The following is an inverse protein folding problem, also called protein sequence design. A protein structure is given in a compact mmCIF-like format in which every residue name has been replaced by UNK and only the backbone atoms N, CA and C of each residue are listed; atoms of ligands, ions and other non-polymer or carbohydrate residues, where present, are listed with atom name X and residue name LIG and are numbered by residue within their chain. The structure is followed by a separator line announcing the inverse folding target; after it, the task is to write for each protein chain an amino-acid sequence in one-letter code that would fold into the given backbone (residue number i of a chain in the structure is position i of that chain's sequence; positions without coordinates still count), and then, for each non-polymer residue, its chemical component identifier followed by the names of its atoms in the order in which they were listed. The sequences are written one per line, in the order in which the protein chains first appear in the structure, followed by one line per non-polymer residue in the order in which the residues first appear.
data_IF_080947197536
#
_entry.id   IF_080947197536
#
_cell.length_a   1.000
_cell.length_b   1.000
_cell.length_c   1.000
_cell.angle_alpha   90.00
_cell.angle_beta   90.00
_cell.angle_gamma   90.00
#
_symmetry.space_group_name_H-M   'P 1'
#
loop_
_entity.id
_entity.type
_entity.pdbx_description
1 polymer ?
#
# COMPACT_ATOMS: atom_id res chain seq x y z
N UNK A 1 -2.66 52.27 8.24
CA UNK A 1 -2.22 50.10 8.34
C UNK A 1 -3.17 50.05 7.97
N UNK A 2 -3.69 48.80 7.10
CA UNK A 2 -4.58 47.89 6.89
C UNK A 2 -4.33 46.63 8.09
N UNK A 3 -4.99 45.98 9.08
CA UNK A 3 -5.34 45.77 9.85
C UNK A 3 -4.77 44.14 8.93
N UNK A 4 -3.69 42.98 8.93
CA UNK A 4 -3.10 42.18 8.67
C UNK A 4 -4.17 41.06 9.79
N UNK A 5 -4.36 39.74 8.68
CA UNK A 5 -5.64 38.80 9.53
C UNK A 5 -4.46 37.30 9.01
N UNK A 6 -4.30 36.09 9.49
CA UNK A 6 -3.82 35.04 9.77
C UNK A 6 -4.40 34.62 7.83
N UNK A 7 -5.59 35.21 6.92
CA UNK A 7 -6.13 34.42 6.08
C UNK A 7 -4.99 35.24 5.27
N UNK A 8 -4.58 36.38 5.34
CA UNK A 8 -3.32 37.29 4.18
C UNK A 8 -2.26 36.67 4.22
N UNK A 9 -1.49 35.71 5.26
CA UNK A 9 -0.72 35.12 5.29
C UNK A 9 -0.79 33.68 4.42
N UNK A 10 -2.10 33.69 4.49
CA UNK A 10 -2.75 32.03 3.45
C UNK A 10 -2.68 31.42 3.97
N UNK A 11 -3.23 31.24 5.63
CA UNK A 11 -3.47 30.46 6.39
C UNK A 11 -5.16 30.92 6.51
N UNK A 12 -6.42 29.53 6.04
CA UNK A 12 -7.47 29.83 6.40
C UNK A 12 -8.22 29.50 7.77
N UNK A 13 -8.18 29.52 8.82
CA UNK A 13 -8.91 28.57 9.07
C UNK A 13 -10.20 28.50 9.36
N UNK A 14 -11.34 29.03 8.77
CA UNK A 14 -12.30 29.00 8.34
C UNK A 14 -12.38 27.32 7.40
N UNK A 15 -11.71 27.62 6.63
CA UNK A 15 -11.59 26.32 5.14
C UNK A 15 -11.09 25.26 6.33
N UNK A 16 -10.50 25.40 6.89
CA UNK A 16 -10.27 24.13 8.05
C UNK A 16 -11.13 23.27 9.06
N UNK A 17 -12.12 24.40 9.88
CA UNK A 17 -13.02 24.02 10.21
C UNK A 17 -14.41 23.05 9.43
N UNK A 18 -14.21 23.91 7.91
CA UNK A 18 -15.29 22.83 6.75
C UNK A 18 -14.54 22.25 6.57
N UNK A 19 -13.34 21.80 6.01
CA UNK A 19 -13.27 20.23 6.03
C UNK A 19 -13.33 18.78 7.34
N UNK A 20 -13.13 19.60 8.41
CA UNK A 20 -13.04 18.81 9.66
C UNK A 20 -14.60 18.35 9.53
N UNK A 21 -15.57 19.31 8.75
CA UNK A 21 -16.85 18.65 9.35
C UNK A 21 -17.48 18.53 7.81
N UNK A 22 -16.98 18.21 7.22
CA UNK A 22 -17.28 17.34 6.01
C UNK A 22 -16.65 15.98 6.04
N UNK A 23 -15.61 15.62 6.84
CA UNK A 23 -14.88 14.11 7.23
C UNK A 23 -15.44 13.78 7.88
N UNK A 24 -16.31 14.20 8.93
CA UNK A 24 -16.99 13.81 10.03
C UNK A 24 -17.05 12.74 10.14
N UNK A 25 -18.28 12.27 9.41
CA UNK A 25 -19.10 11.16 8.89
C UNK A 25 -18.59 9.84 8.44
N UNK A 26 -17.62 10.10 7.52
CA UNK A 26 -16.80 9.29 6.75
C UNK A 26 -15.56 8.46 8.06
N UNK A 27 -15.27 9.47 8.54
CA UNK A 27 -14.33 9.28 9.81
C UNK A 27 -14.72 8.44 10.44
N UNK A 28 -15.84 8.54 11.36
CA UNK A 28 -16.60 7.97 12.19
C UNK A 28 -17.09 6.24 11.45
N UNK A 29 -17.28 6.15 10.28
CA UNK A 29 -17.76 5.42 9.57
C UNK A 29 -16.96 4.05 9.88
N UNK A 30 -15.14 4.36 10.31
CA UNK A 30 -14.42 3.38 10.51
C UNK A 30 -14.10 3.14 12.19
N UNK A 31 -14.74 3.27 13.29
CA UNK A 31 -14.79 3.31 14.25
C UNK A 31 -15.09 2.00 14.87
N UNK A 32 -14.02 1.49 15.70
CA UNK A 32 -14.58 0.38 16.71
C UNK A 32 -14.97 0.81 17.88
N UNK A 33 -15.28 -0.37 18.39
CA UNK A 33 -15.68 -0.08 20.22
C UNK A 33 -14.02 0.06 20.84
N UNK A 34 -13.23 0.09 20.83
CA UNK A 34 -11.79 -0.02 20.71
C UNK A 34 -11.18 1.71 20.95
N UNK A 35 -12.12 2.70 20.17
CA UNK A 35 -12.55 3.92 20.06
C UNK A 35 -12.81 4.74 21.04
N UNK A 36 -12.14 5.74 21.47
CA UNK A 36 -12.14 6.23 23.14
C UNK A 36 -12.24 8.02 22.62
N UNK A 37 -13.38 7.88 22.04
CA UNK A 37 -13.31 9.72 21.64
C UNK A 37 -14.32 10.30 20.23
N UNK A 38 -14.04 11.50 19.78
CA UNK A 38 -14.27 12.30 18.74
C UNK A 38 -13.40 12.73 17.80
N UNK A 39 -13.36 13.10 16.77
CA UNK A 39 -12.74 14.13 16.04
C UNK A 39 -12.35 15.20 16.72
N UNK A 40 -11.54 15.73 16.98
CA UNK A 40 -11.10 17.25 17.65
C UNK A 40 -10.89 17.46 18.66
N UNK A 41 -10.11 16.31 18.95
CA UNK A 41 -9.35 15.84 20.31
C UNK A 41 -7.72 16.38 20.09
N UNK A 42 -7.23 16.41 21.31
CA UNK A 42 -5.73 16.62 20.71
C UNK A 42 -4.85 15.40 20.82
N UNK A 43 -5.62 14.36 20.50
CA UNK A 43 -5.09 13.11 20.35
C UNK A 43 -6.38 12.23 20.12
N UNK A 44 -6.01 11.01 19.45
CA UNK A 44 -6.40 9.64 18.86
C UNK A 44 -6.39 8.67 20.46
N UNK A 45 -7.67 8.66 20.74
CA UNK A 45 -7.55 7.23 21.99
C UNK A 45 -8.04 6.02 21.42
N UNK A 46 -7.34 5.12 21.68
CA UNK A 46 -7.68 3.62 21.47
C UNK A 46 -7.42 2.86 22.77
N UNK A 47 -8.53 1.85 23.08
CA UNK A 47 -8.19 0.83 23.99
C UNK A 47 -7.73 -0.65 23.96
N UNK A 48 -6.63 -0.44 23.87
CA UNK A 48 -6.26 -2.19 23.65
C UNK A 48 -7.11 -3.20 24.61
N UNK A 49 -7.70 -3.97 23.55
CA UNK A 49 -8.32 -5.39 24.77
C UNK A 49 -7.27 -6.32 25.12
N UNK A 50 -6.31 -5.52 25.97
CA UNK A 50 -5.21 -6.59 26.73
C UNK A 50 -5.90 -7.92 27.09
N UNK A 51 -6.82 -8.22 27.18
CA UNK A 51 -7.57 -9.77 27.64
C UNK A 51 -7.50 -10.34 26.32
N UNK A 52 -7.64 -10.08 25.19
CA UNK A 52 -7.73 -10.84 24.50
C UNK A 52 -5.92 -11.47 23.65
N UNK A 53 -4.94 -10.80 24.18
CA UNK A 53 -3.54 -11.30 23.86
C UNK A 53 -3.10 -11.81 25.58
N UNK A 54 -1.89 -12.63 25.59
CA UNK A 54 -1.45 -13.21 26.81
C UNK A 54 0.42 -11.69 26.68
N UNK A 55 0.75 -11.75 25.20
CA UNK A 55 1.90 -10.79 25.26
C UNK A 55 1.56 -10.07 24.18
N UNK A 56 1.04 -9.25 24.25
CA UNK A 56 0.69 -8.29 22.61
C UNK A 56 2.04 -7.56 22.77
N UNK A 57 2.09 -7.33 21.29
CA UNK A 57 3.20 -6.65 20.49
C UNK A 57 2.96 -5.69 19.90
N UNK A 58 2.87 -4.22 19.58
CA UNK A 58 2.44 -3.42 18.90
C UNK A 58 3.66 -3.59 17.99
N UNK A 59 2.92 -3.00 16.46
CA UNK A 59 4.09 -3.17 15.40
C UNK A 59 3.32 -1.80 14.57
N UNK A 60 4.24 -0.72 14.29
CA UNK A 60 3.85 0.46 13.01
C UNK A 60 4.51 0.42 12.02
N UNK A 61 4.04 1.10 11.29
CA UNK A 61 4.57 1.93 9.98
C UNK A 61 4.26 2.95 9.44
N UNK A 62 5.02 3.73 9.03
CA UNK A 62 4.50 4.97 8.56
C UNK A 62 4.80 4.82 6.92
N UNK A 63 4.31 5.09 6.25
CA UNK A 63 4.62 5.86 4.50
C UNK A 63 3.80 6.47 3.92
N UNK A 64 4.20 7.54 2.49
CA UNK A 64 3.31 8.27 1.68
C UNK A 64 3.25 7.79 0.52
N UNK A 65 2.53 8.34 -0.16
CA UNK A 65 1.95 7.96 -1.64
C UNK A 65 3.24 7.89 -2.65
N UNK A 66 3.59 9.23 -2.17
CA UNK A 66 5.23 9.43 -3.39
C UNK A 66 4.83 10.59 -4.83
N UNK A 67 5.20 10.21 -5.28
CA UNK A 67 5.06 10.50 -6.64
C UNK A 67 4.27 10.69 -7.80
N UNK A 68 3.12 9.27 -7.43
CA UNK A 68 1.80 8.64 -7.53
C UNK A 68 0.60 9.95 -7.50
N UNK A 69 0.98 11.20 -6.86
CA UNK A 69 0.46 12.33 -6.16
C UNK A 69 0.69 13.20 -7.51
N UNK A 70 1.39 13.30 -8.25
CA UNK A 70 1.40 13.51 -9.55
C UNK A 70 0.50 13.68 -10.78
N UNK A 71 -0.14 12.15 -10.51
CA UNK A 71 -1.19 12.02 -11.34
C UNK A 71 -2.38 12.66 -10.94
N UNK A 72 -2.84 12.27 -9.85
CA UNK A 72 -3.83 12.76 -8.99
C UNK A 72 -4.61 14.28 -9.17
N UNK A 73 -3.25 15.01 -9.44
CA UNK A 73 -3.37 16.76 -9.83
C UNK A 73 -3.76 16.84 -11.21
N UNK A 74 -2.67 16.13 -12.12
CA UNK A 74 -2.93 15.93 -13.56
C UNK A 74 -4.20 15.74 -13.93
N UNK A 75 -5.14 14.92 -13.54
CA UNK A 75 -6.32 14.14 -13.64
C UNK A 75 -7.05 14.56 -12.89
N UNK A 76 -6.81 15.77 -11.62
CA UNK A 76 -8.27 16.14 -10.94
C UNK A 76 -9.14 15.17 -10.17
N UNK A 77 -8.18 13.98 -9.99
CA UNK A 77 -8.75 12.91 -9.54
C UNK A 77 -7.84 12.58 -8.03
N UNK A 78 -8.95 12.59 -6.95
CA UNK A 78 -8.24 12.81 -5.48
C UNK A 78 -8.99 11.90 -4.43
N UNK A 79 -10.00 10.98 -4.45
CA UNK A 79 -10.50 10.31 -3.66
C UNK A 79 -9.58 9.02 -3.96
N UNK A 80 -9.14 8.10 -4.98
CA UNK A 80 -8.35 6.77 -4.56
C UNK A 80 -7.00 6.95 -4.01
N UNK A 81 -6.30 8.03 -3.58
CA UNK A 81 -5.47 8.59 -2.96
C UNK A 81 -5.15 8.03 -1.64
N UNK A 82 -6.01 8.16 -0.56
CA UNK A 82 -6.14 8.16 0.42
C UNK A 82 -5.94 6.72 0.96
N UNK A 83 -6.35 5.63 -0.45
CA UNK A 83 -6.08 4.14 -0.27
C UNK A 83 -4.65 4.13 0.02
N UNK A 84 -3.98 4.36 -1.21
CA UNK A 84 -2.59 4.46 -1.26
C UNK A 84 -1.98 4.49 -0.11
N UNK A 85 -2.17 5.63 0.43
CA UNK A 85 -1.35 5.81 1.86
C UNK A 85 -1.59 4.82 2.87
N UNK A 86 -2.97 4.50 2.94
CA UNK A 86 -3.35 3.42 4.01
C UNK A 86 -2.46 2.16 3.43
N UNK A 87 -2.81 1.68 2.42
CA UNK A 87 -2.59 0.23 2.23
C UNK A 87 -1.21 0.36 1.94
N UNK A 88 0.22 1.20 1.79
CA UNK A 88 1.04 1.10 2.27
C UNK A 88 1.75 0.81 3.49
N UNK A 89 0.61 1.64 4.23
CA UNK A 89 1.35 1.75 5.80
C UNK A 89 0.79 -0.01 6.45
N UNK A 90 -0.49 -0.18 6.25
CA UNK A 90 -1.30 -1.37 7.06
C UNK A 90 -1.15 -2.52 6.15
N UNK A 91 -0.28 -2.80 5.05
CA UNK A 91 -0.11 -3.94 4.49
C UNK A 91 1.59 -4.59 4.97
N UNK A 92 2.32 -3.44 5.05
CA UNK A 92 4.16 -3.52 5.79
C UNK A 92 3.97 -3.69 7.61
N UNK A 93 2.50 -3.48 8.27
CA UNK A 93 2.40 -3.97 9.18
C UNK A 93 2.07 -5.59 9.33
N UNK A 94 1.02 -5.91 8.20
CA UNK A 94 0.14 -6.95 8.16
C UNK A 94 1.29 -7.93 8.03
N UNK A 95 2.66 -7.66 7.62
CA UNK A 95 3.73 -9.08 7.02
C UNK A 95 4.40 -9.62 8.25
N UNK A 96 4.17 -8.64 9.31
CA UNK A 96 4.63 -8.87 10.62
C UNK A 96 3.76 -9.75 11.28
N UNK A 97 2.64 -9.97 10.76
CA UNK A 97 1.57 -10.48 11.54
C UNK A 97 0.40 -9.70 12.13
N UNK A 98 0.73 -8.80 12.06
CA UNK A 98 -0.40 -7.82 12.68
C UNK A 98 -1.72 -7.43 12.37
N UNK A 99 -2.19 -7.45 12.92
CA UNK A 99 -3.78 -7.30 12.72
C UNK A 99 -3.87 -5.03 12.46
N UNK A 100 -4.20 -4.73 12.14
CA UNK A 100 -4.03 -3.23 11.53
C UNK A 100 -4.70 -2.92 13.31
N UNK A 101 -5.09 -1.87 13.96
CA UNK A 101 -5.91 -1.19 15.11
C UNK A 101 -6.51 0.71 14.54
N UNK A 102 -5.31 0.97 14.25
CA UNK A 102 -5.93 2.96 14.11
C UNK A 102 -4.49 2.68 12.98
N UNK A 103 -5.22 3.80 12.21
CA UNK A 103 -4.29 4.95 11.65
C UNK A 103 -4.57 6.40 11.85
N UNK A 104 -3.31 7.11 11.58
CA UNK A 104 -3.41 8.45 11.37
C UNK A 104 -2.99 9.21 10.23
N UNK A 105 -3.40 10.02 9.60
CA UNK A 105 -2.74 10.80 8.37
C UNK A 105 -2.37 12.54 8.57
N UNK A 106 -1.37 12.73 8.11
CA UNK A 106 -0.33 14.06 7.74
C UNK A 106 -1.06 14.81 6.29
N UNK A 107 -1.81 15.72 6.03
CA UNK A 107 -2.22 16.14 5.13
C UNK A 107 -2.03 17.16 5.08
N UNK A 108 -0.71 17.70 4.32
CA UNK A 108 -0.44 19.26 3.96
C UNK A 108 -0.45 19.41 2.44
N UNK A 109 -0.64 20.83 2.60
CA UNK A 109 -1.70 21.40 1.39
C UNK A 109 -1.02 22.69 1.09
N UNK A 110 -0.92 23.27 -0.20
CA UNK A 110 -0.17 24.45 -0.49
C UNK A 110 -1.07 25.24 -0.49
N UNK A 111 -2.81 24.62 -0.63
CA UNK A 111 -3.99 25.81 -0.29
C UNK A 111 -5.16 24.53 0.08
N UNK A 112 -5.73 25.53 1.40
CA UNK A 112 -6.44 24.53 1.98
C UNK A 112 -8.34 24.57 0.54
N UNK A 113 -8.36 23.65 0.35
CA UNK A 113 -9.52 23.69 -0.42
C UNK A 113 -10.27 22.46 0.16
N UNK A 114 -11.66 22.79 0.62
CA UNK A 114 -12.23 21.62 1.91
C UNK A 114 -12.58 20.51 1.23
N UNK A 115 -13.05 20.75 -0.74
CA UNK A 115 -13.65 19.48 -0.54
C UNK A 115 -12.62 18.48 -1.24
N UNK A 116 -11.39 19.25 -1.60
CA UNK A 116 -9.97 18.21 -2.05
C UNK A 116 -9.83 17.32 -0.85
N UNK A 117 -9.09 18.20 0.10
CA UNK A 117 -9.50 17.47 1.74
C UNK A 117 -10.29 16.19 1.80
N UNK A 118 -11.75 17.04 1.65
CA UNK A 118 -12.56 15.71 2.29
C UNK A 118 -12.62 14.21 0.89
N UNK A 119 -11.91 14.60 0.04
CA UNK A 119 -11.90 13.44 -1.29
C UNK A 119 -10.73 12.47 -0.89
N UNK A 120 -9.94 13.34 -0.28
CA UNK A 120 -8.47 12.50 0.20
C UNK A 120 -8.71 11.63 1.06
N UNK A 121 -9.71 12.46 2.44
CA UNK A 121 -9.61 11.69 3.80
C UNK A 121 -10.70 10.71 3.73
N UNK A 122 -11.78 10.96 2.57
CA UNK A 122 -12.58 10.09 2.23
C UNK A 122 -12.29 8.53 1.65
N UNK A 123 -11.10 8.74 1.00
CA UNK A 123 -10.62 7.31 0.44
C UNK A 123 -9.59 6.97 1.40
N UNK A 124 -8.76 7.47 2.26
CA UNK A 124 -8.18 7.38 3.73
C UNK A 124 -9.63 6.38 4.50
N UNK A 125 -10.50 6.94 4.93
CA UNK A 125 -11.34 6.02 5.93
C UNK A 125 -12.07 5.02 5.36
N UNK A 126 -12.38 5.12 3.84
CA UNK A 126 -12.71 4.10 3.09
C UNK A 126 -11.88 2.56 3.37
N UNK A 127 -10.57 3.30 2.87
CA UNK A 127 -9.18 2.07 2.87
C UNK A 127 -9.80 1.27 4.71
N UNK A 128 -9.37 2.31 5.47
CA UNK A 128 -9.46 2.08 7.08
C UNK A 128 -10.28 1.52 7.00
N UNK A 129 -11.44 1.77 6.95
CA UNK A 129 -12.83 0.50 7.24
C UNK A 129 -12.47 -0.73 6.27
N UNK A 130 -12.19 -0.93 5.35
CA UNK A 130 -11.83 -1.82 4.49
C UNK A 130 -11.09 -3.26 5.15
N UNK A 131 -9.88 -2.25 5.88
CA UNK A 131 -8.90 -3.02 6.28
C UNK A 131 -9.01 -3.23 8.07
N UNK A 132 -10.19 -2.44 8.03
CA UNK A 132 -10.57 -3.01 10.09
C UNK A 132 -9.65 -2.32 11.29
N UNK A 133 -9.23 -1.47 10.69
CA UNK A 133 -8.68 -0.13 11.02
C UNK A 133 -9.27 1.18 11.21
N UNK A 134 -9.59 1.71 12.44
CA UNK A 134 -10.31 3.03 12.45
C UNK A 134 -8.90 4.14 12.45
N UNK A 135 -9.75 4.97 11.72
CA UNK A 135 -8.77 6.45 11.46
C UNK A 135 -9.33 7.44 12.44
N UNK A 136 -8.45 7.72 13.23
CA UNK A 136 -8.65 8.07 15.32
C UNK A 136 -8.18 9.46 15.10
N UNK A 137 -7.64 10.06 14.20
CA UNK A 137 -7.03 11.65 13.96
C UNK A 137 -6.24 12.14 12.88
N UNK A 138 -5.88 12.41 13.04
CA UNK A 138 -4.96 13.18 11.98
C UNK A 138 -4.46 14.66 12.32
N UNK A 139 -3.55 15.30 11.08
CA UNK A 139 -3.65 16.55 11.16
C UNK A 139 -3.64 17.05 9.86
N UNK A 140 -4.40 18.47 9.28
CA UNK A 140 -4.07 19.18 8.14
C UNK A 140 -3.38 20.39 8.26
N UNK A 141 -2.12 20.65 7.31
CA UNK A 141 -1.11 21.59 7.44
C UNK A 141 -1.57 22.48 5.91
N UNK A 142 -2.15 23.75 6.31
CA UNK A 142 -2.28 24.44 5.11
C UNK A 142 -0.45 24.92 5.02
N UNK A 143 0.46 25.12 4.39
CA UNK A 143 1.61 25.69 4.01
C UNK A 143 1.80 25.91 3.01
N UNK A 144 1.26 27.90 3.13
CA UNK A 144 1.43 28.82 2.49
C UNK A 144 2.69 29.00 1.54
N UNK A 145 3.40 28.87 0.59
CA UNK A 145 4.70 29.27 -0.43
C UNK A 145 5.09 27.83 0.20
N UNK A 146 5.34 26.92 0.25
CA UNK A 146 5.69 25.35 0.03
C UNK A 146 5.78 24.49 -0.76
N UNK A 147 3.81 23.95 -0.62
CA UNK A 147 3.41 24.06 -1.77
C UNK A 147 2.83 24.74 -2.54
N UNK A 148 2.53 24.03 -4.13
CA UNK A 148 2.08 25.23 -5.52
C UNK A 148 0.23 24.91 -4.84
N UNK A 149 -0.54 25.92 -5.16
CA UNK A 149 -1.96 25.82 -5.12
C UNK A 149 -2.35 24.43 -5.93
N UNK A 150 -3.37 23.56 -5.08
CA UNK A 150 -3.86 22.64 -5.62
C UNK A 150 -3.19 20.96 -5.54
N UNK A 151 -1.75 21.27 -5.00
CA UNK A 151 -0.90 20.40 -4.22
C UNK A 151 -1.00 20.20 -3.47
N UNK A 152 -0.67 18.95 -2.91
CA UNK A 152 -0.22 18.47 -1.70
C UNK A 152 0.59 17.33 -1.21
N UNK A 153 1.19 16.98 0.26
CA UNK A 153 1.57 15.56 0.22
C UNK A 153 0.84 14.84 1.62
N UNK A 154 0.47 13.71 1.56
CA UNK A 154 0.11 12.63 2.24
C UNK A 154 1.02 11.47 2.66
N UNK A 155 1.30 11.40 3.66
CA UNK A 155 2.02 10.69 4.57
C UNK A 155 0.72 10.06 5.83
N UNK A 156 0.89 8.01 5.87
CA UNK A 156 -0.03 7.39 6.89
C UNK A 156 1.11 7.50 8.07
N UNK A 157 0.29 6.84 9.34
CA UNK A 157 1.22 5.86 10.21
C UNK A 157 0.10 5.20 10.38
N UNK A 158 0.06 3.83 10.82
CA UNK A 158 -0.49 2.54 10.64
C UNK A 158 -0.07 2.05 12.44
N UNK A 159 -0.61 1.83 13.39
CA UNK A 159 -0.40 1.44 14.06
C UNK A 159 -1.40 -0.45 14.47
N UNK A 160 -0.81 -1.91 14.87
CA UNK A 160 -1.18 -3.00 14.85
C UNK A 160 -0.53 -3.91 15.83
N UNK A 161 -1.30 -4.88 16.20
CA UNK A 161 -1.05 -5.63 17.23
C UNK A 161 -0.91 -7.31 17.07
N UNK A 162 -0.14 -7.90 17.18
CA UNK A 162 0.26 -8.93 17.03
C UNK A 162 0.97 -9.59 18.38
N UNK A 163 0.53 -11.66 19.02
CA UNK A 163 0.51 -12.12 20.08
C UNK A 163 2.11 -12.36 19.45
N UNK A 164 2.87 -12.13 20.48
CA UNK A 164 4.50 -12.02 20.02
C UNK A 164 4.99 -13.62 19.43
N UNK A 165 4.24 -14.98 20.15
CA UNK A 165 4.36 -16.37 19.83
C UNK A 165 3.94 -16.08 18.16
N UNK A 166 3.42 -15.27 17.79
CA UNK A 166 2.72 -15.26 15.75
C UNK A 166 3.18 -14.12 15.53
N UNK A 167 4.61 -13.60 15.77
CA UNK A 167 4.89 -12.81 14.77
C UNK A 167 5.96 -13.41 14.08
N UNK A 168 5.34 -12.79 12.67
CA UNK A 168 6.02 -13.33 11.39
C UNK A 168 7.32 -12.48 11.56
N UNK A 169 8.33 -13.60 11.25
CA UNK A 169 10.06 -13.45 11.44
C UNK A 169 10.60 -14.02 10.20
N UNK A 170 11.54 -13.68 9.73
CA UNK A 170 12.73 -14.76 8.81
C UNK A 170 13.10 -16.00 9.31
N UNK A 171 13.10 -15.86 11.04
CA UNK A 171 13.58 -17.45 11.39
C UNK A 171 12.92 -18.57 11.23
N UNK A 172 11.23 -18.20 10.83
CA UNK A 172 10.82 -19.93 10.40
C UNK A 172 11.07 -20.17 9.09
N UNK A 173 11.20 -19.58 8.26
CA UNK A 173 11.87 -19.40 6.78
C UNK A 173 12.83 -20.76 6.35
N UNK A 174 12.17 -21.74 5.59
CA UNK A 174 13.42 -23.20 5.37
C UNK A 174 13.63 -23.03 4.03
N UNK A 175 14.46 -23.77 3.84
CA UNK A 175 14.66 -23.95 2.23
C UNK A 175 14.31 -25.15 1.62
N UNK A 176 13.24 -24.94 0.41
CA UNK A 176 12.27 -25.90 -0.03
C UNK A 176 10.58 -25.05 0.56
N UNK A 177 10.44 -24.02 1.12
CA UNK A 177 9.33 -23.38 1.60
C UNK A 177 9.17 -22.35 0.13
N UNK A 178 7.60 -22.67 -0.34
CA UNK A 178 7.29 -22.20 -1.19
C UNK A 178 6.55 -20.61 -0.82
N UNK A 179 6.86 -19.71 -2.09
CA UNK A 179 6.65 -18.61 -2.73
C UNK A 179 5.13 -18.64 -3.18
N UNK A 180 4.32 -18.31 -2.33
CA UNK A 180 2.55 -17.94 -3.12
C UNK A 180 2.34 -16.32 -3.35
N UNK A 181 2.30 -16.39 -4.32
CA UNK A 181 1.99 -14.46 -4.64
C UNK A 181 0.74 -14.31 -4.79
N UNK A 182 0.17 -13.33 -4.30
CA UNK A 182 -1.13 -12.83 -4.45
C UNK A 182 -1.01 -11.12 -5.10
N UNK A 183 -2.05 -11.39 -6.62
CA UNK A 183 -1.90 -10.60 -7.28
C UNK A 183 -2.10 -8.92 -6.94
N UNK A 184 -0.97 -8.02 -7.47
CA UNK A 184 -1.78 -6.92 -7.23
C UNK A 184 -2.81 -6.24 -8.00
N UNK A 185 -3.34 -4.68 -7.83
CA UNK A 185 -4.33 -3.52 -8.42
C UNK A 185 -3.72 -3.25 -9.71
N UNK A 186 -2.44 -3.73 -9.97
CA UNK A 186 -1.72 -2.57 -10.69
C UNK A 186 -0.44 -2.28 -10.27
N UNK A 187 0.27 -0.82 -10.25
CA UNK A 187 1.48 -0.49 -10.74
C UNK A 187 1.41 -0.12 -9.18
N UNK A 188 0.55 -0.09 -8.16
CA UNK A 188 -0.29 0.50 -7.16
C UNK A 188 0.78 1.36 -6.03
N UNK A 189 1.52 2.14 -5.70
CA UNK A 189 2.39 3.16 -5.33
C UNK A 189 3.78 3.32 -5.36
N UNK A 190 4.42 2.50 -6.49
CA UNK A 190 5.88 2.27 -6.42
C UNK A 190 6.15 2.90 -7.53
N UNK A 191 7.70 3.40 -8.20
CA UNK A 191 7.70 3.35 -9.36
C UNK A 191 7.47 4.48 -10.10
N UNK A 192 6.80 5.36 -9.64
CA UNK A 192 6.09 6.38 -9.98
C UNK A 192 6.66 7.45 -10.93
N UNK A 193 8.22 7.70 -10.18
CA UNK A 193 9.22 8.13 -11.19
C UNK A 193 9.26 7.95 -12.68
N UNK A 194 9.77 6.72 -12.51
CA UNK A 194 9.74 6.16 -13.81
C UNK A 194 8.49 5.73 -14.90
N UNK A 195 7.27 5.94 -14.40
CA UNK A 195 6.36 5.24 -14.88
C UNK A 195 5.86 6.97 -15.19
N UNK A 196 5.81 8.14 -14.62
CA UNK A 196 5.88 9.09 -14.80
C UNK A 196 6.49 10.38 -16.66
N UNK A 197 7.75 9.34 -16.36
CA UNK A 197 9.11 9.71 -17.30
C UNK A 197 8.71 8.62 -18.39
N UNK A 198 8.26 7.77 -18.01
CA UNK A 198 7.48 6.79 -19.76
C UNK A 198 6.74 7.56 -20.05
N UNK A 199 5.55 7.43 -19.78
CA UNK A 199 4.29 8.04 -20.11
C UNK A 199 3.82 9.51 -20.50
N UNK A 200 4.44 10.26 -19.85
CA UNK A 200 3.74 11.78 -19.77
C UNK A 200 5.36 12.51 -20.56
N UNK A 201 6.47 12.05 -20.51
CA UNK A 201 7.95 13.23 -20.53
C UNK A 201 8.34 12.35 -21.86
N UNK A 202 8.12 11.24 -22.24
CA UNK A 202 8.89 10.31 -23.41
C UNK A 202 7.46 10.21 -24.44
N UNK A 203 6.01 9.12 -23.86
CA UNK A 203 5.24 9.16 -24.98
C UNK A 203 4.33 10.48 -24.78
N UNK A 204 4.61 11.28 -23.93
CA UNK A 204 4.14 12.33 -24.48
C UNK A 204 2.09 12.31 -23.81
N UNK A 205 1.80 11.33 -23.18
CA UNK A 205 0.25 11.44 -23.25
C UNK A 205 0.01 12.41 -22.31
N UNK A 206 -1.66 12.51 -22.30
CA UNK A 206 -1.83 13.59 -20.93
C UNK A 206 -2.75 12.71 -19.78
N UNK A 207 -3.36 11.53 -20.01
CA UNK A 207 -3.70 10.25 -18.98
C UNK A 207 -5.34 10.34 -19.53
N UNK A 208 -6.06 10.75 -20.30
CA UNK A 208 -7.20 10.94 -21.04
C UNK A 208 -7.09 9.65 -22.58
N UNK A 209 -5.84 8.99 -22.50
CA UNK A 209 -5.99 7.88 -24.01
C UNK A 209 -6.73 7.04 -23.60
N UNK A 210 -7.31 6.04 -24.62
CA UNK A 210 -7.78 5.33 -24.50
C UNK A 210 -6.60 4.17 -24.61
N UNK A 211 -6.46 2.98 -23.89
CA UNK A 211 -6.00 1.89 -24.46
C UNK A 211 -6.57 0.52 -24.45
N UNK A 212 -6.31 0.03 -25.75
CA UNK A 212 -7.24 -1.56 -25.82
C UNK A 212 -6.75 -2.34 -24.84
N UNK A 213 -5.25 -2.41 -24.51
CA UNK A 213 -4.57 -3.15 -24.35
C UNK A 213 -5.44 -3.22 -22.26
N UNK A 214 -5.59 -2.29 -21.75
CA UNK A 214 -5.90 -1.75 -20.52
C UNK A 214 -7.43 -2.03 -20.42
N UNK A 215 -8.50 -1.54 -21.50
CA UNK A 215 -9.32 -1.69 -21.48
C UNK A 215 -10.41 -0.48 -21.05
N UNK A 216 -9.25 0.65 -20.87
CA UNK A 216 -9.30 1.73 -20.25
C UNK A 216 -8.42 2.73 -20.55
N UNK A 217 -8.62 4.43 -19.98
CA UNK A 217 -7.47 5.15 -20.08
C UNK A 217 -6.34 4.78 -19.38
N UNK A 218 -4.85 5.50 -19.69
CA UNK A 218 -3.64 5.29 -19.21
C UNK A 218 -3.73 5.73 -17.65
N UNK A 219 -4.40 6.94 -17.61
CA UNK A 219 -4.75 7.37 -16.13
C UNK A 219 -5.76 6.76 -15.35
N UNK A 220 -6.76 6.46 -15.78
CA UNK A 220 -7.45 5.28 -15.03
C UNK A 220 -6.66 3.88 -14.35
N UNK A 221 -5.56 3.53 -15.02
CA UNK A 221 -4.83 2.25 -14.94
C UNK A 221 -3.86 2.89 -13.40
N UNK A 222 -3.58 4.09 -13.76
CA UNK A 222 -2.21 4.47 -13.18
C UNK A 222 -2.44 5.06 -11.91
N UNK A 223 -3.79 5.57 -11.70
CA UNK A 223 -4.45 5.86 -10.70
C UNK A 223 -5.53 4.70 -10.07
N UNK A 224 -5.34 3.40 -10.53
CA UNK A 224 -5.57 2.53 -9.92
C UNK A 224 -5.28 2.09 -8.61
N UNK A 225 -5.80 2.32 -7.36
CA UNK A 225 -5.18 2.90 -6.21
C UNK A 225 -4.24 0.86 -5.41
N UNK A 226 -3.40 1.03 -4.45
CA UNK A 226 -2.63 -0.12 -3.86
C UNK A 226 -4.11 -1.00 -3.27
N UNK A 227 -4.01 -2.69 -3.15
CA UNK A 227 -4.70 -3.30 -3.50
C UNK A 227 -4.32 -3.19 -1.41
N UNK A 228 -5.75 -3.35 -1.18
CA UNK A 228 -5.34 -4.16 0.69
C UNK A 228 -5.54 -5.41 0.74
N UNK A 229 -4.52 -5.58 1.64
CA UNK A 229 -4.22 -7.15 1.60
C UNK A 229 -4.95 -7.80 2.96
N UNK A 230 -5.24 -7.03 4.62
CA UNK A 230 -5.75 -7.43 5.89
C UNK A 230 -7.25 -8.43 5.74
N UNK A 231 -7.95 -8.31 4.76
CA UNK A 231 -9.08 -9.07 4.53
C UNK A 231 -8.99 -10.42 4.06
N UNK A 232 -7.52 -11.03 3.19
CA UNK A 232 -7.61 -11.83 2.36
C UNK A 232 -6.14 -12.69 3.49
N UNK A 233 -5.54 -11.82 4.16
CA UNK A 233 -3.99 -12.33 4.93
C UNK A 233 -4.36 -12.59 6.27
N UNK A 234 -5.23 -12.12 7.14
CA UNK A 234 -5.30 -11.96 8.37
C UNK A 234 -6.33 -13.69 8.67
N UNK A 235 -7.09 -14.16 8.47
CA UNK A 235 -7.55 -15.41 8.43
C UNK A 235 -6.65 -16.26 8.26
N UNK A 236 -5.92 -15.92 7.19
CA UNK A 236 -4.31 -16.80 6.59
C UNK A 236 -3.51 -17.04 7.89
N UNK A 237 -2.79 -15.81 8.73
CA UNK A 237 -2.27 -15.80 9.73
C UNK A 237 -2.67 -16.74 11.02
N UNK A 238 -4.09 -16.04 10.81
CA UNK A 238 -4.67 -16.79 12.39
C UNK A 238 -5.05 -18.32 12.19
N UNK A 239 -4.96 -18.97 10.86
CA UNK A 239 -5.07 -20.38 10.85
C UNK A 239 -4.42 -20.83 10.08
N UNK A 240 -3.93 -21.02 9.87
CA UNK A 240 -2.66 -21.55 8.77
C UNK A 240 -1.00 -21.41 9.34
N UNK A 241 0.01 -22.10 9.19
CA UNK A 241 1.64 -21.69 9.36
C UNK A 241 2.10 -20.82 8.74
N UNK A 242 2.26 -19.94 8.42
CA UNK A 242 3.35 -18.58 7.46
C UNK A 242 3.94 -18.89 8.32
N UNK A 243 5.58 -19.36 7.50
CA UNK A 243 6.74 -18.94 7.91
C UNK A 243 7.80 -17.50 7.25
N UNK A 244 6.88 -16.85 6.96
CA UNK A 244 7.31 -15.55 5.98
C UNK A 244 5.78 -14.53 5.35
N UNK A 245 5.96 -13.01 5.54
CA UNK A 245 5.43 -12.89 4.51
C UNK A 245 5.98 -12.13 3.94
N UNK A 246 5.48 -10.60 2.80
CA UNK A 246 6.90 -9.96 1.58
C UNK A 246 5.58 -9.04 1.53
N UNK A 247 5.43 -7.69 1.61
CA UNK A 247 4.87 -6.68 1.05
C UNK A 247 5.51 -6.22 -0.69
N UNK A 248 5.33 -5.90 -1.65
CA UNK A 248 6.29 -6.14 -2.88
C UNK A 248 6.20 -4.43 -2.73
N UNK A 249 6.81 -3.78 -2.86
CA UNK A 249 7.03 -2.49 -2.67
C UNK A 249 8.30 -1.60 -3.61
N UNK A 250 8.72 -0.45 -3.56
CA UNK A 250 10.10 -0.04 -4.15
C UNK A 250 10.91 -1.21 -3.70
N UNK A 251 12.15 -1.34 -4.70
CA UNK A 251 12.93 -2.10 -4.51
C UNK A 251 12.57 -3.66 -5.31
N UNK A 252 10.98 -4.36 -5.77
CA UNK A 252 10.30 -4.84 -6.31
C UNK A 252 10.78 -6.65 -5.58
N UNK A 253 11.06 -7.28 -6.81
CA UNK A 253 11.15 -8.77 -5.80
C UNK A 253 12.75 -8.97 -5.45
N UNK A 254 13.39 -8.56 -6.16
CA UNK A 254 14.98 -8.33 -5.31
C UNK A 254 15.06 -7.59 -4.60
N UNK A 255 15.17 -6.51 -3.57
CA UNK A 255 15.05 -5.94 -2.59
C UNK A 255 14.03 -6.12 -1.52
N UNK A 256 12.71 -6.92 -2.10
CA UNK A 256 11.81 -6.93 -0.59
C UNK A 256 11.81 -8.49 0.08
N UNK A 257 11.55 -9.37 -1.45
CA UNK A 257 11.88 -11.04 -1.05
C UNK A 257 12.80 -10.84 0.05
N UNK A 258 14.36 -10.56 0.18
CA UNK A 258 15.17 -11.40 1.50
C UNK A 258 14.47 -10.31 2.37
N UNK A 259 14.18 -9.45 2.32
CA UNK A 259 13.71 -9.34 3.97
C UNK A 259 13.22 -10.14 4.34
N UNK A 260 12.49 -11.05 4.44
CA UNK A 260 11.48 -12.28 4.90
C UNK A 260 12.62 -13.37 5.21
N UNK A 261 13.67 -13.02 4.27
CA UNK A 261 14.79 -14.63 4.64
C UNK A 261 16.16 -14.67 5.61
N UNK A 262 15.93 -15.54 6.22
CA UNK A 262 17.52 -15.73 6.78
C UNK A 262 18.51 -15.47 5.71
N UNK A 263 19.78 -14.71 6.29
CA UNK A 263 21.09 -14.50 5.69
C UNK A 263 21.51 -15.29 4.51
N UNK A 264 21.58 -16.91 4.98
CA UNK A 264 22.12 -18.20 4.37
C UNK A 264 20.94 -18.53 3.38
N UNK A 265 20.40 -17.76 3.24
CA UNK A 265 18.96 -18.40 2.01
C UNK A 265 18.52 -17.08 1.33
N UNK A 266 18.18 -17.47 -0.26
CA UNK A 266 17.84 -17.10 -1.36
C UNK A 266 16.56 -17.61 -1.56
N UNK A 267 15.96 -17.02 -2.92
CA UNK A 267 14.85 -17.51 -3.55
C UNK A 267 14.81 -17.73 -5.21
N UNK A 268 14.27 -18.65 -5.41
CA UNK A 268 14.09 -18.92 -7.06
C UNK A 268 12.53 -18.57 -7.34
N UNK A 269 12.39 -17.40 -8.22
CA UNK A 269 11.07 -16.97 -8.88
C UNK A 269 10.81 -17.78 -10.14
N UNK A 270 9.73 -17.86 -10.52
CA UNK A 270 9.61 -18.28 -11.94
C UNK A 270 8.44 -17.22 -12.67
N UNK A 271 8.85 -16.05 -13.47
CA UNK A 271 8.03 -15.44 -13.86
C UNK A 271 6.79 -15.53 -15.25
N UNK A 272 7.43 -17.21 -15.22
CA UNK A 272 6.04 -17.74 -16.44
C UNK A 272 4.54 -18.15 -15.26
N UNK A 273 4.95 -18.53 -14.06
CA UNK A 273 3.68 -18.63 -12.94
C UNK A 273 2.75 -17.69 -12.72
N UNK A 274 2.31 -16.49 -13.68
CA UNK A 274 1.34 -15.95 -13.52
C UNK A 274 1.20 -15.07 -14.96
N UNK A 275 0.33 -14.52 -14.95
CA UNK A 275 -0.19 -13.56 -16.12
C UNK A 275 0.07 -11.91 -15.55
N UNK A 276 1.04 -11.39 -16.27
CA UNK A 276 1.70 -10.37 -16.07
C UNK A 276 0.78 -9.35 -16.53
N UNK A 277 0.18 -8.34 -15.80
CA UNK A 277 -0.77 -6.90 -16.35
C UNK A 277 0.11 -6.40 -17.08
N UNK A 278 -1.05 -6.11 -18.67
CA UNK A 278 -0.37 -5.39 -19.60
C UNK A 278 0.37 -4.14 -19.29
N UNK A 279 -0.17 -3.54 -18.20
CA UNK A 279 0.45 -2.12 -17.63
C UNK A 279 1.85 -2.27 -17.77
N UNK A 280 2.63 -3.47 -17.60
CA UNK A 280 4.19 -3.75 -16.84
C UNK A 280 4.76 -4.16 -18.20
N UNK A 281 4.00 -4.68 -19.74
CA UNK A 281 4.40 -4.90 -20.58
C UNK A 281 4.36 -3.49 -21.11
N UNK A 282 3.62 -2.60 -21.24
CA UNK A 282 3.59 -1.39 -22.50
C UNK A 282 4.43 -0.53 -21.36
N UNK A 283 4.41 -0.64 -20.13
CA UNK A 283 5.83 0.44 -19.23
C UNK A 283 7.14 -0.11 -19.66
N UNK A 284 7.65 -1.08 -20.03
CA UNK A 284 8.55 -1.77 -20.36
C UNK A 284 9.32 -1.00 -21.78
N UNK A 285 8.17 -1.95 -22.52
CA UNK A 285 7.83 -1.24 -24.35
C UNK A 285 8.48 0.08 -24.79
N UNK A 286 7.53 0.97 -23.66
CA UNK A 286 7.65 2.45 -24.32
C UNK A 286 8.84 3.12 -23.82
N UNK A 287 9.46 2.48 -22.49
CA UNK A 287 10.35 3.20 -21.67
C UNK A 287 11.73 2.20 -22.11
N UNK A 288 11.89 1.04 -22.97
CA UNK A 288 12.79 0.21 -23.39
C UNK A 288 13.59 0.22 -21.77
N UNK A 289 12.73 -0.40 -20.95
CA UNK A 289 13.80 -0.72 -19.69
C UNK A 289 14.14 -2.38 -19.73
N UNK A 290 14.82 -2.42 -19.10
CA UNK A 290 15.51 -4.13 -18.60
C UNK A 290 14.35 -3.94 -18.19
N UNK A 291 14.49 -6.05 -18.07
CA UNK A 291 13.49 -6.62 -17.66
C UNK A 291 14.04 -6.64 -15.96
N UNK A 292 15.48 -7.06 -16.05
CA UNK A 292 15.99 -6.99 -14.51
C UNK A 292 14.99 -5.40 -13.56
N UNK A 293 15.50 -4.12 -14.70
CA UNK A 293 15.42 -3.02 -13.53
C UNK A 293 13.77 -3.18 -13.56
N UNK A 294 12.83 -3.85 -14.44
CA UNK A 294 11.20 -3.68 -14.28
C UNK A 294 11.13 -4.44 -13.03
N UNK A 295 11.47 -5.65 -12.57
CA UNK A 295 11.34 -6.56 -11.63
C UNK A 295 12.27 -5.88 -10.33
N UNK A 296 13.16 -5.35 -9.82
CA UNK A 296 13.33 -3.74 -9.19
C UNK A 296 12.88 -2.90 -9.00
N UNK A 297 12.05 -2.02 -10.26
CA UNK A 297 11.02 -1.12 -9.61
C UNK A 297 9.61 -1.31 -9.20
N UNK A 298 9.26 -2.72 -9.60
CA UNK A 298 8.01 -2.72 -10.01
C UNK A 298 7.33 -4.34 -9.10
N UNK A 299 6.09 -3.99 -8.47
CA UNK A 299 5.58 -5.13 -8.49
C UNK A 299 5.18 -6.47 -9.44
N UNK A 300 5.12 -6.17 -11.13
CA UNK A 300 4.93 -7.16 -12.06
C UNK A 300 3.38 -7.94 -11.89
N UNK A 301 2.52 -7.20 -11.44
CA UNK A 301 1.30 -8.24 -11.07
C UNK A 301 0.98 -8.85 -9.56
N UNK A 302 2.80 -8.84 -8.64
CA UNK A 302 2.59 -9.53 -7.53
C UNK A 302 2.64 -8.60 -6.53
N UNK A 303 1.31 -7.83 -5.45
CA UNK A 303 1.79 -7.02 -4.60
C UNK A 303 2.15 -7.73 -3.36
N UNK A 304 1.75 -9.01 -2.92
CA UNK A 304 1.91 -9.65 -1.69
C UNK A 304 2.59 -11.17 -2.03
N UNK A 305 3.13 -11.64 -1.37
CA UNK A 305 3.76 -12.87 -1.37
C UNK A 305 4.00 -13.71 0.34
N UNK A 306 3.03 -14.43 0.37
CA UNK A 306 3.62 -15.73 1.56
C UNK A 306 4.15 -16.90 1.56
N UNK A 307 5.16 -17.30 2.14
CA UNK A 307 6.04 -18.11 2.19
C UNK A 307 5.34 -19.28 3.58
N UNK A 308 5.51 -20.38 3.01
CA UNK A 308 5.14 -21.29 3.86
C UNK A 308 5.67 -23.10 3.72
N UNK A 309 5.59 -23.85 4.19
CA UNK A 309 6.29 -25.57 3.57
C UNK A 309 4.66 -25.81 2.86
N UNK A 310 5.34 -26.89 1.69
CA UNK A 310 5.06 -27.51 0.80
C UNK A 310 3.21 -27.83 1.34
N UNK A 311 2.98 -28.69 2.43
CA UNK A 311 1.68 -28.97 2.61
C UNK A 311 0.61 -27.74 3.37
N UNK A 312 1.48 -26.41 3.78
CA UNK A 312 0.80 -25.75 4.15
C UNK A 312 0.67 -24.30 2.82
N UNK A 313 1.11 -24.75 1.93
CA UNK A 313 1.10 -23.52 0.67
C UNK A 313 -0.14 -24.54 0.43
N UNK A 314 0.23 -25.59 -0.14
CA UNK A 314 -1.44 -26.56 -0.24
C UNK A 314 -3.02 -26.47 -0.32
N UNK A 315 -2.91 -26.13 1.10
CA UNK A 315 -4.09 -25.91 2.07
C UNK A 315 -4.33 -24.47 1.85
N UNK A 316 -3.30 -23.26 1.87
CA UNK A 316 -3.60 -22.07 1.68
C UNK A 316 -4.11 -22.06 0.17
N UNK A 317 -3.70 -22.76 -1.19
CA UNK A 317 -4.32 -22.66 -2.26
C UNK A 317 -5.46 -22.99 -2.33
N UNK A 318 -6.04 -24.39 -1.97
CA UNK A 318 -7.11 -24.72 -1.46
C UNK A 318 -7.77 -23.52 -0.62
N UNK A 319 -8.17 -23.21 0.26
CA UNK A 319 -8.79 -22.08 1.28
C UNK A 319 -8.76 -21.03 -0.06
N UNK A 320 -7.79 -20.33 -0.24
CA UNK A 320 -8.10 -19.25 -1.36
C UNK A 320 -8.50 -19.51 -2.42
N UNK A 321 -8.98 -20.52 -3.23
CA UNK A 321 -9.72 -20.86 -3.76
C UNK A 321 -10.84 -21.01 -3.77
N UNK A 322 -11.36 -21.71 -2.86
CA UNK A 322 -13.24 -22.42 -2.11
C UNK A 322 -13.29 -19.96 -1.81
N UNK A 323 -12.75 -19.21 -1.66
CA UNK A 323 -13.14 -18.10 -1.45
C UNK A 323 -12.86 -17.18 -2.55
N UNK A 324 -12.57 -17.86 -3.91
CA UNK A 324 -12.46 -17.10 -5.43
C UNK A 324 -11.31 -16.23 -5.57
N UNK A 325 -10.16 -16.38 -4.64
CA UNK A 325 -9.46 -15.77 -4.68
C UNK A 325 -7.76 -16.19 -5.23
N UNK A 326 -7.62 -15.57 -6.24
CA UNK A 326 -6.79 -15.69 -7.11
C UNK A 326 -4.99 -16.14 -6.13
N UNK A 327 -4.55 -17.00 -6.61
CA UNK A 327 -3.05 -17.43 -6.07
C UNK A 327 -1.96 -17.84 -6.85
N UNK A 328 -1.00 -17.52 -6.94
CA UNK A 328 -0.22 -18.02 -7.65
C UNK A 328 1.47 -18.62 -6.97
N UNK A 329 1.69 -19.85 -7.17
CA UNK A 329 2.93 -20.52 -7.11
C UNK A 329 4.05 -19.89 -7.81
N UNK A 330 5.01 -18.74 -7.15
CA UNK A 330 5.41 -18.25 -7.95
C UNK A 330 6.93 -18.78 -7.80
N UNK A 331 7.02 -19.49 -6.71
CA UNK A 331 8.68 -19.93 -7.06
C UNK A 331 8.90 -20.41 -5.08
N UNK A 332 9.85 -20.59 -4.63
CA UNK A 332 10.67 -21.59 -3.60
C UNK A 332 11.77 -20.25 -3.13
N UNK A 333 11.76 -20.64 -1.63
CA UNK A 333 13.08 -20.78 -0.86
C UNK A 333 14.26 -21.72 -0.96
N UNK A 334 15.38 -20.95 -1.24
CA UNK A 334 16.91 -22.01 -1.54
C UNK A 334 17.60 -22.13 -0.84
N UNK A 335 18.60 -22.98 -1.00
CA UNK A 335 19.56 -22.66 0.47
C UNK A 335 20.84 -21.89 -0.82
N UNK A 336 21.72 -20.81 -0.17
CA UNK A 336 22.65 -20.10 -0.22
C UNK A 336 22.53 -18.23 -0.38
N UNK A 337 23.30 -17.78 -1.04
CA UNK A 337 23.29 -16.33 -1.35
C UNK A 337 22.13 -15.61 -0.81
N UNK A 338 21.75 -14.36 -0.05
CA UNK A 338 20.72 -13.88 0.23
C UNK A 338 20.10 -13.09 -0.67
N UNK A 339 20.05 -13.48 -1.74
CA UNK A 339 19.29 -12.94 -3.42
C UNK A 339 18.18 -13.50 -3.91
N UNK A 340 18.03 -13.05 -4.52
CA UNK A 340 16.65 -13.43 -5.92
C UNK A 340 17.41 -14.04 -6.88
N UNK A 341 16.81 -14.63 -7.68
CA UNK A 341 17.08 -15.15 -9.11
C UNK A 341 15.21 -15.11 -9.71
N UNK A 342 15.60 -14.77 -10.91
CA UNK A 342 14.19 -14.74 -11.30
C UNK A 342 14.73 -15.54 -12.83
N UNK A 343 13.57 -16.30 -12.91
CA UNK A 343 13.47 -16.94 -14.22
C UNK A 343 12.43 -17.29 -15.10
N UNK A 344 12.17 -17.92 -16.30
CA UNK A 344 10.97 -17.95 -16.93
C UNK A 344 10.59 -17.25 -17.47
N UNK A 345 9.53 -16.99 -18.03
CA UNK A 345 8.60 -16.06 -18.88
C UNK A 345 9.64 -15.15 -19.98
N UNK A 346 9.77 -14.08 -19.28
CA UNK A 346 10.86 -12.72 -20.25
C UNK A 346 11.69 -12.84 -20.17
N UNK A 347 13.11 -13.49 -19.37
CA UNK A 347 13.85 -14.13 -18.93
C UNK A 347 14.56 -15.32 -19.95
N UNK A 348 13.66 -16.07 -20.40
CA UNK A 348 14.18 -16.84 -21.19
C UNK A 348 14.08 -16.53 -22.93
N UNK A 349 13.62 -15.36 -23.15
CA UNK A 349 13.48 -14.93 -24.79
C UNK A 349 15.11 -14.18 -25.24
#
# INVERSE_FOLDING_TARGET
MEKMTYRDAGVDIDAGNESVSLIKDSVRATYRPEVLGDLGGFGGLFALRAQDYREPVLVSGTDGVGTKLRLAFLLNQHDTIGQDAVAMCVNDILVQGAEPLFFLDYLAVGKLEPTQVADVVSGVARACKESGCALIGGETAEMAGFYPVGEYDIAGFAVGVVERERLITSARVKAGDVLLGLPSSGVHSNGYSLVRKIVFEHKGFRGDEYMEELGRSIGEELLTPTRLYPQVCLPLIRDFDLHGMVHITGGGFYENIPRALPDEMGAEVDAAAWEMPAVFRLLQEWGNVDWAEMYRTFNMGIGMVLIASEEAAARIEAHLGAQHETVFRIGRVTEGAHEVTIKGGVFDA
#
